data_IF_887063022700
#
_entry.id   IF_887063022700
#
_cell.length_a   1.000
_cell.length_b   1.000
_cell.length_c   1.000
_cell.angle_alpha   90.00
_cell.angle_beta   90.00
_cell.angle_gamma   90.00
#
_symmetry.space_group_name_H-M   'P 1'
#
loop_
_entity.id
_entity.type
_entity.pdbx_description
1 polymer ?
#
# COMPACT_ATOMS: atom_id res chain seq x y z
N UNK A 1 -22.05 17.39 -6.80
CA UNK A 1 -20.41 17.17 -6.62
C UNK A 1 -20.18 18.18 -5.63
N UNK A 2 -20.41 19.34 -5.82
CA UNK A 2 -20.01 20.35 -4.87
C UNK A 2 -19.87 19.91 -3.23
N UNK A 3 -21.16 19.58 -2.98
CA UNK A 3 -22.41 19.78 -1.72
C UNK A 3 -21.75 18.22 -0.55
N UNK A 4 -21.46 17.03 -1.55
CA UNK A 4 -20.26 15.38 -1.35
C UNK A 4 -19.18 15.91 -1.01
N UNK A 5 -18.57 17.28 -1.80
CA UNK A 5 -16.87 16.83 -1.51
C UNK A 5 -17.03 17.66 -0.13
N UNK A 6 -17.50 18.77 0.21
CA UNK A 6 -18.01 19.63 1.75
C UNK A 6 -18.12 18.61 2.48
N UNK A 7 -19.19 17.49 2.59
CA UNK A 7 -19.64 16.78 3.48
C UNK A 7 -18.60 15.97 3.80
N UNK A 8 -18.13 15.26 2.71
CA UNK A 8 -16.70 14.02 2.87
C UNK A 8 -15.18 14.59 3.67
N UNK A 9 -15.32 16.18 3.28
CA UNK A 9 -14.02 16.77 3.89
C UNK A 9 -14.21 17.27 5.34
N UNK A 10 -15.50 17.37 5.92
CA UNK A 10 -15.80 17.83 6.90
C UNK A 10 -15.63 15.85 8.00
N UNK A 11 -16.05 15.45 7.70
CA UNK A 11 -16.77 14.31 7.81
C UNK A 11 -14.88 13.79 8.21
N UNK A 12 -14.15 13.51 7.47
CA UNK A 12 -12.65 12.82 7.01
C UNK A 12 -11.80 14.27 8.22
N UNK A 13 -11.69 15.41 7.98
CA UNK A 13 -11.19 16.44 9.39
C UNK A 13 -11.71 16.13 10.71
N UNK A 14 -13.17 15.38 10.65
CA UNK A 14 -13.98 15.31 12.28
C UNK A 14 -12.99 14.13 12.86
N UNK A 15 -12.83 12.95 12.06
CA UNK A 15 -11.83 11.49 11.71
C UNK A 15 -10.64 11.67 12.35
N UNK A 16 -10.04 13.23 12.31
CA UNK A 16 -8.45 13.68 12.31
C UNK A 16 -7.74 13.12 11.30
N UNK A 17 -8.35 12.50 10.29
CA UNK A 17 -7.11 12.86 8.88
C UNK A 17 -6.91 13.99 8.44
N UNK A 18 -5.41 13.53 8.02
CA UNK A 18 -4.52 14.79 7.59
C UNK A 18 -4.91 15.22 5.96
N UNK A 19 -4.40 16.45 6.13
CA UNK A 19 -4.29 17.07 4.52
C UNK A 19 -4.48 16.32 3.50
N UNK A 20 -3.14 15.53 3.67
CA UNK A 20 -2.98 14.63 2.75
C UNK A 20 -3.85 13.67 2.17
N UNK A 21 -4.59 13.06 3.11
CA UNK A 21 -5.76 11.85 2.48
C UNK A 21 -6.82 12.33 2.46
N UNK A 22 -6.98 13.48 2.59
CA UNK A 22 -8.50 14.50 2.23
C UNK A 22 -8.40 14.60 0.78
N UNK A 23 -7.25 15.05 0.96
CA UNK A 23 -6.90 15.39 -0.70
C UNK A 23 -6.58 14.39 -1.90
N UNK A 24 -5.61 13.16 -1.45
CA UNK A 24 -6.15 11.77 -2.75
C UNK A 24 -7.20 11.22 -2.02
N UNK A 25 -7.83 11.04 -1.32
CA UNK A 25 -9.46 10.44 -1.04
C UNK A 25 -10.28 11.37 -2.44
N UNK A 26 -10.49 12.86 -2.46
CA UNK A 26 -11.54 12.99 -2.95
C UNK A 26 -10.47 13.50 -4.96
N UNK A 27 -9.34 13.23 -4.65
CA UNK A 27 -8.94 12.63 -6.21
C UNK A 27 -9.21 11.27 -6.62
N UNK A 28 -9.54 10.78 -6.07
CA UNK A 28 -10.03 9.03 -6.08
C UNK A 28 -11.51 9.64 -6.28
N UNK A 29 -11.84 10.30 -5.74
CA UNK A 29 -14.31 9.98 -5.85
C UNK A 29 -14.29 10.68 -6.83
N UNK A 30 -13.55 12.36 -7.23
CA UNK A 30 -13.53 12.97 -8.94
C UNK A 30 -13.20 11.84 -10.01
N UNK A 31 -12.39 10.76 -9.68
CA UNK A 31 -11.84 10.13 -10.84
C UNK A 31 -12.81 9.05 -10.80
N UNK A 32 -13.33 7.99 -9.35
CA UNK A 32 -14.52 7.46 -10.03
C UNK A 32 -15.82 7.81 -10.08
N UNK A 33 -15.85 9.44 -10.01
CA UNK A 33 -17.45 10.38 -10.65
C UNK A 33 -17.31 10.84 -12.03
N UNK A 34 -16.33 10.64 -12.43
CA UNK A 34 -15.70 11.58 -13.62
C UNK A 34 -16.37 10.22 -14.74
N UNK A 35 -16.70 9.36 -14.69
CA UNK A 35 -17.31 8.03 -15.96
C UNK A 35 -16.03 7.66 -16.47
N UNK A 36 -14.51 7.97 -15.91
CA UNK A 36 -13.77 7.15 -16.90
C UNK A 36 -13.85 5.68 -16.28
N UNK A 37 -13.18 4.94 -17.71
CA UNK A 37 -12.60 3.58 -17.08
C UNK A 37 -11.44 3.46 -16.19
N UNK A 38 -11.80 2.70 -14.99
CA UNK A 38 -10.94 2.47 -14.41
C UNK A 38 -9.81 1.01 -14.54
N UNK A 39 -10.46 0.68 -15.33
CA UNK A 39 -10.02 -0.83 -15.48
C UNK A 39 -9.12 -0.94 -16.58
N UNK A 40 -8.07 -1.78 -16.42
CA UNK A 40 -6.97 -1.69 -17.34
C UNK A 40 -6.92 -2.81 -18.31
N UNK A 41 -7.66 -3.05 -19.58
CA UNK A 41 -8.20 -4.08 -20.20
C UNK A 41 -6.34 -5.03 -20.80
N UNK A 42 -6.66 -6.42 -20.91
CA UNK A 42 -5.38 -6.66 -21.13
C UNK A 42 -4.72 -6.60 -22.95
N UNK A 43 -5.79 -5.89 -23.81
CA UNK A 43 -5.83 -5.53 -24.97
C UNK A 43 -4.96 -3.88 -25.17
N UNK A 44 -4.98 -3.47 -23.77
CA UNK A 44 -3.97 -1.92 -23.50
C UNK A 44 -2.65 -2.54 -23.06
N UNK A 45 -2.41 -3.71 -22.49
CA UNK A 45 -0.81 -4.06 -22.10
C UNK A 45 -0.36 -4.59 -22.97
N UNK A 46 0.88 -4.98 -22.81
CA UNK A 46 2.21 -5.72 -23.74
C UNK A 46 2.85 -6.38 -22.27
N UNK A 47 3.41 -7.87 -22.70
CA UNK A 47 3.72 -8.53 -21.64
C UNK A 47 5.60 -8.18 -21.74
N UNK A 48 5.86 -8.19 -20.52
CA UNK A 48 7.63 -7.84 -20.61
C UNK A 48 8.47 -8.78 -21.08
N UNK A 49 9.03 -8.73 -21.88
CA UNK A 49 9.83 -9.58 -22.21
C UNK A 49 11.00 -10.45 -21.74
N UNK A 50 11.66 -9.56 -20.81
CA UNK A 50 13.04 -9.70 -20.16
C UNK A 50 13.33 -8.62 -18.66
N UNK A 51 13.69 -9.27 -17.91
CA UNK A 51 14.50 -8.58 -16.79
C UNK A 51 15.63 -8.70 -16.45
N UNK A 52 16.38 -7.86 -16.04
CA UNK A 52 17.86 -8.25 -15.22
C UNK A 52 17.08 -9.18 -14.07
N UNK A 53 18.62 -10.66 -13.75
CA UNK A 53 18.00 -11.00 -12.94
C UNK A 53 19.27 -10.39 -11.36
N UNK A 54 18.89 -10.86 -10.21
CA UNK A 54 19.37 -10.09 -9.06
C UNK A 54 20.58 -10.87 -8.82
N UNK A 55 20.67 -12.22 -9.34
CA UNK A 55 22.33 -12.88 -9.33
C UNK A 55 23.23 -12.31 -10.30
N UNK A 56 22.82 -11.57 -11.00
CA UNK A 56 23.90 -11.14 -11.93
C UNK A 56 24.61 -9.60 -11.68
N UNK A 57 24.04 -9.31 -10.50
CA UNK A 57 24.37 -7.89 -9.65
C UNK A 57 25.19 -8.23 -8.86
N UNK A 58 26.53 -7.59 -9.61
CA UNK A 58 28.09 -7.89 -8.69
C UNK A 58 28.63 -6.76 -7.80
N UNK A 59 27.80 -5.40 -7.56
CA UNK A 59 28.25 -4.16 -7.62
C UNK A 59 27.68 -4.55 -6.21
N UNK A 60 28.27 -4.00 -5.09
CA UNK A 60 28.38 -3.61 -3.64
C UNK A 60 28.63 -2.07 -3.14
N UNK A 61 27.67 -1.05 -2.18
CA UNK A 61 27.79 -0.29 -1.55
C UNK A 61 27.70 -0.57 -0.52
N UNK A 62 28.02 -0.66 0.94
CA UNK A 62 28.04 -0.88 1.52
C UNK A 62 27.38 0.39 2.36
N UNK A 63 28.37 1.18 1.81
CA UNK A 63 28.08 2.71 2.49
C UNK A 63 26.79 3.16 2.56
N UNK A 64 25.74 3.09 1.67
CA UNK A 64 24.34 3.36 1.34
C UNK A 64 23.19 2.58 2.59
N UNK A 65 23.65 1.59 2.90
CA UNK A 65 22.96 1.15 3.76
C UNK A 65 22.48 2.56 4.85
N UNK A 66 23.88 2.69 5.43
CA UNK A 66 23.36 4.02 6.67
C UNK A 66 22.44 4.52 6.16
N UNK A 67 22.19 5.27 5.08
CA UNK A 67 21.02 5.98 4.07
C UNK A 67 19.50 5.17 3.89
N UNK A 68 19.82 3.70 4.17
CA UNK A 68 18.71 3.03 3.54
C UNK A 68 17.38 2.91 4.78
N UNK A 69 16.28 2.77 4.85
CA UNK A 69 14.51 2.37 4.95
C UNK A 69 14.19 1.90 4.85
N UNK A 70 14.14 0.85 6.14
CA UNK A 70 13.45 -0.27 5.73
C UNK A 70 11.41 -0.19 6.13
N UNK A 71 10.99 -0.42 5.31
CA UNK A 71 9.43 -0.02 5.61
C UNK A 71 8.58 -1.43 5.72
N UNK A 72 7.65 -2.20 6.56
CA UNK A 72 6.95 -2.67 6.39
C UNK A 72 5.20 -2.92 6.40
N UNK A 73 4.63 -3.14 5.05
CA UNK A 73 3.50 -2.85 5.02
C UNK A 73 2.38 -3.45 5.97
N UNK A 74 1.78 -3.22 7.03
CA UNK A 74 1.36 -3.42 8.59
C UNK A 74 -0.37 -3.15 8.35
N UNK A 75 -0.81 -2.23 7.71
CA UNK A 75 -1.84 -1.79 8.01
C UNK A 75 -3.17 -2.77 7.80
N UNK A 76 -3.23 -3.86 6.67
CA UNK A 76 -4.63 -4.60 6.46
C UNK A 76 -4.64 -5.00 7.40
N UNK A 77 -5.83 -5.41 7.21
CA UNK A 77 -6.77 -6.51 8.18
C UNK A 77 -6.98 -7.51 7.17
N UNK A 78 -6.46 -9.00 7.91
CA UNK A 78 -6.88 -10.31 7.24
C UNK A 78 -8.23 -10.79 7.01
N UNK A 79 -8.77 -9.43 6.80
CA UNK A 79 -10.18 -10.04 6.68
C UNK A 79 -11.13 -11.19 5.37
N UNK A 80 -10.13 -11.75 4.17
CA UNK A 80 -10.62 -12.54 3.76
C UNK A 80 -9.80 -14.04 4.01
N UNK A 81 -9.02 -13.94 5.19
CA UNK A 81 -9.17 -14.86 6.57
C UNK A 81 -9.99 -15.36 7.49
N UNK A 82 -10.72 -14.24 7.40
CA UNK A 82 -11.56 -14.22 8.43
C UNK A 82 -11.22 -13.58 9.87
N UNK A 83 -9.58 -12.57 9.58
CA UNK A 83 -9.24 -11.98 10.68
C UNK A 83 -9.23 -10.57 10.85
N UNK A 84 -9.30 -10.05 12.10
CA UNK A 84 -9.93 -8.83 12.36
C UNK A 84 -8.51 -7.99 12.46
N UNK A 85 -7.69 -8.51 12.54
CA UNK A 85 -6.03 -8.06 13.00
C UNK A 85 -5.08 -8.35 11.63
N UNK A 86 -3.79 -7.74 12.42
CA UNK A 86 -2.90 -7.39 11.51
C UNK A 86 -2.44 -8.99 11.37
N UNK A 87 -2.06 -9.20 10.11
CA UNK A 87 -1.86 -10.77 9.28
C UNK A 87 -0.44 -11.02 10.10
N UNK A 88 0.40 -10.46 10.81
CA UNK A 88 1.63 -10.33 11.03
C UNK A 88 1.69 -10.95 12.73
N UNK A 89 0.34 -10.67 13.06
CA UNK A 89 0.63 -11.22 14.59
C UNK A 89 0.15 -12.42 13.92
N UNK A 90 0.32 -13.31 13.32
CA UNK A 90 -0.01 -15.01 13.16
C UNK A 90 1.43 -15.55 13.54
N UNK A 91 1.38 -16.50 14.24
CA UNK A 91 2.21 -17.76 14.32
C UNK A 91 3.28 -18.02 13.58
N UNK A 92 4.66 -17.67 13.10
CA UNK A 92 4.80 -18.76 11.85
C UNK A 92 5.83 -19.62 12.15
N UNK A 93 6.52 -19.87 13.28
CA UNK A 93 7.42 -20.85 13.71
C UNK A 93 7.80 -20.87 15.08
N UNK A 94 6.96 -22.05 15.83
CA UNK A 94 7.06 -21.82 17.25
C UNK A 94 6.06 -20.48 17.57
N UNK A 95 6.32 -20.29 18.84
CA UNK A 95 5.70 -18.89 18.91
C UNK A 95 5.98 -17.99 18.65
N UNK A 96 7.03 -17.41 17.60
CA UNK A 96 7.38 -16.60 17.16
C UNK A 96 6.56 -16.00 15.36
N UNK A 97 5.52 -15.05 15.77
CA UNK A 97 5.21 -14.48 14.32
C UNK A 97 5.85 -13.88 13.50
N UNK A 98 5.51 -13.55 12.30
CA UNK A 98 5.81 -12.90 11.28
C UNK A 98 6.21 -11.54 11.74
N UNK A 99 5.80 -10.64 12.46
CA UNK A 99 6.73 -9.68 13.00
C UNK A 99 8.13 -9.80 13.84
N UNK A 100 7.64 -10.53 14.79
CA UNK A 100 8.68 -11.48 15.41
C UNK A 100 10.10 -11.75 14.45
N UNK A 101 9.55 -12.53 13.22
CA UNK A 101 10.71 -13.05 12.42
C UNK A 101 11.11 -11.40 11.59
N UNK A 102 10.93 -10.59 12.14
CA UNK A 102 10.62 -9.16 10.97
C UNK A 102 11.47 -8.27 11.66
N UNK A 103 11.72 -8.08 13.15
CA UNK A 103 12.42 -7.45 13.84
C UNK A 103 13.78 -8.13 14.65
N UNK A 104 13.66 -9.32 14.44
CA UNK A 104 15.01 -10.26 15.20
C UNK A 104 15.85 -9.95 13.80
#
# INVERSE_FOLDING_TARGET
>A
MADLVAQYTDKMKSDGCSETAIKAFLYNFEKLTSGANLMIPEAALSPVESLPSYDALTAEKPELLKDTVMLKLNGGLGTGMGLEKAKSLLPLKGEDTFLDFIAK
#
